data_IF_417940564852
#
_entry.id   IF_417940564852
#
_cell.length_a   1.000
_cell.length_b   1.000
_cell.length_c   1.000
_cell.angle_alpha   90.00
_cell.angle_beta   90.00
_cell.angle_gamma   90.00
#
_symmetry.space_group_name_H-M   'P 1'
#
loop_
_entity.id
_entity.type
_entity.pdbx_description
1 polymer ?
#
# COMPACT_ATOMS: atom_id res chain seq x y z
N UNK A 1 -16.18 -3.82 -27.16
CA UNK A 1 -16.13 -4.24 -25.31
C UNK A 1 -14.42 -5.44 -25.08
N UNK A 2 -13.68 -4.97 -26.65
CA UNK A 2 -12.37 -6.36 -25.81
C UNK A 2 -11.48 -5.18 -24.70
N UNK A 3 -11.42 -3.79 -25.50
CA UNK A 3 -10.23 -3.02 -25.43
C UNK A 3 -10.31 -2.84 -23.72
N UNK A 4 -11.83 -2.14 -23.08
CA UNK A 4 -11.67 -2.16 -21.95
C UNK A 4 -11.35 -3.34 -20.85
N UNK A 5 -12.20 -4.27 -21.56
CA UNK A 5 -11.15 -5.89 -20.53
C UNK A 5 -10.48 -6.31 -20.43
N UNK A 6 -9.37 -5.63 -21.99
CA UNK A 6 -8.18 -6.07 -21.72
C UNK A 6 -7.31 -5.13 -20.62
N UNK A 7 -7.97 -3.57 -21.37
CA UNK A 7 -6.89 -2.58 -20.22
C UNK A 7 -7.49 -2.64 -18.59
N UNK A 8 -8.47 -3.13 -18.05
CA UNK A 8 -9.00 -3.68 -16.71
C UNK A 8 -7.82 -5.14 -16.24
N UNK A 9 -7.80 -5.77 -16.81
CA UNK A 9 -6.84 -7.25 -16.68
C UNK A 9 -5.38 -6.52 -16.47
N UNK A 10 -5.28 -6.22 -17.49
CA UNK A 10 -3.72 -5.41 -16.91
C UNK A 10 -3.52 -4.18 -16.16
N UNK A 11 -4.01 -3.47 -15.99
CA UNK A 11 -4.10 -2.38 -14.88
C UNK A 11 -4.69 -3.62 -13.38
N UNK A 12 -5.45 -4.63 -13.35
CA UNK A 12 -5.21 -5.12 -12.05
C UNK A 12 -4.29 -5.94 -11.78
N UNK A 13 -3.48 -6.52 -12.77
CA UNK A 13 -1.77 -6.83 -12.78
C UNK A 13 -0.97 -6.20 -12.90
N UNK A 14 -0.58 -4.79 -13.12
CA UNK A 14 0.07 -3.97 -12.90
C UNK A 14 -0.03 -3.60 -10.98
N UNK A 15 -1.44 -2.98 -10.97
CA UNK A 15 -1.88 -2.63 -9.65
C UNK A 15 -1.26 -4.37 -8.56
N UNK A 16 -1.67 -4.91 -8.89
CA UNK A 16 -1.09 -6.06 -8.07
C UNK A 16 0.52 -6.26 -7.73
N UNK A 17 1.15 -6.26 -8.82
CA UNK A 17 2.09 -5.99 -9.20
C UNK A 17 2.89 -4.84 -8.54
N UNK A 18 2.74 -3.57 -8.40
CA UNK A 18 2.79 -2.28 -7.38
C UNK A 18 2.94 -2.83 -6.17
N UNK A 19 1.78 -3.47 -5.35
CA UNK A 19 1.28 -3.74 -3.96
C UNK A 19 2.22 -4.95 -3.52
N UNK A 20 2.45 -5.78 -4.32
CA UNK A 20 3.56 -6.90 -4.23
C UNK A 20 5.07 -6.54 -4.03
N UNK A 21 5.82 -5.36 -4.38
CA UNK A 21 6.70 -5.31 -4.81
C UNK A 21 7.27 -4.46 -3.08
N UNK A 22 6.25 -4.26 -2.36
CA UNK A 22 6.64 -3.82 -0.55
C UNK A 22 7.04 -4.92 -0.20
N UNK A 23 8.32 -5.66 -0.26
CA UNK A 23 9.14 -6.28 0.38
C UNK A 23 10.10 -6.02 1.07
N UNK A 24 9.67 -6.57 3.02
CA UNK A 24 10.34 -5.43 3.76
C UNK A 24 11.02 -6.22 3.59
N UNK A 25 12.48 -5.21 4.51
CA UNK A 25 13.76 -5.27 4.81
C UNK A 25 14.04 -6.32 6.08
N UNK A 26 13.91 -7.15 5.75
CA UNK A 26 13.79 -8.50 6.89
C UNK A 26 14.97 -7.89 7.70
N UNK A 27 15.69 -8.07 8.88
CA UNK A 27 16.68 -7.38 9.45
C UNK A 27 17.46 -9.18 9.32
N UNK A 28 18.54 -9.29 8.70
CA UNK A 28 19.37 -10.60 8.39
C UNK A 28 20.21 -10.28 9.72
N UNK A 29 20.04 -10.93 10.48
CA UNK A 29 21.47 -11.44 11.37
C UNK A 29 21.33 -12.92 11.52
N UNK A 30 22.82 -13.31 11.26
CA UNK A 30 23.25 -14.44 10.90
C UNK A 30 23.30 -15.46 9.83
N UNK A 31 24.50 -15.71 9.05
CA UNK A 31 24.31 -17.19 8.54
C UNK A 31 23.32 -17.53 7.30
N UNK A 32 24.10 -17.07 5.99
CA UNK A 32 24.16 -18.97 5.11
C UNK A 32 22.65 -18.90 4.41
N UNK A 33 21.53 -18.58 3.40
CA UNK A 33 21.43 -19.17 2.71
C UNK A 33 21.61 -18.40 0.85
N UNK A 34 21.54 -19.69 0.33
CA UNK A 34 22.35 -19.84 -1.31
C UNK A 34 21.24 -19.05 -2.50
N UNK A 35 22.04 -18.54 -3.08
CA UNK A 35 21.79 -18.14 -4.39
C UNK A 35 20.70 -18.63 -5.11
N UNK A 36 19.38 -17.84 -5.11
CA UNK A 36 18.01 -17.81 -6.03
C UNK A 36 18.49 -16.36 -6.41
N UNK A 37 19.46 -16.38 -7.83
CA UNK A 37 19.26 -15.56 -9.03
C UNK A 37 18.37 -16.02 -10.14
N UNK A 38 17.23 -15.58 -9.70
CA UNK A 38 16.15 -15.26 -10.45
C UNK A 38 15.79 -14.22 -10.65
N UNK A 39 16.21 -13.31 -11.58
CA UNK A 39 16.47 -11.89 -12.06
C UNK A 39 14.87 -11.10 -12.07
N UNK A 40 14.76 -10.79 -11.44
CA UNK A 40 13.20 -10.18 -11.16
C UNK A 40 12.88 -9.10 -9.93
N UNK A 41 14.60 -8.51 -10.22
CA UNK A 41 14.25 -7.50 -8.87
C UNK A 41 13.77 -6.32 -10.12
N UNK A 42 12.19 -5.72 -9.50
CA UNK A 42 11.32 -5.27 -10.19
C UNK A 42 12.06 -4.34 -9.65
N UNK A 43 12.84 -2.88 -10.32
CA UNK A 43 13.78 -1.97 -10.02
C UNK A 43 12.29 -0.95 -9.52
N UNK A 44 11.44 -0.85 -8.46
CA UNK A 44 10.82 0.47 -7.87
C UNK A 44 12.22 1.22 -7.59
N UNK A 45 12.90 1.87 -8.60
CA UNK A 45 13.86 2.77 -8.33
C UNK A 45 13.57 3.88 -8.15
N UNK A 46 13.82 4.37 -7.14
CA UNK A 46 14.05 5.85 -6.39
C UNK A 46 12.43 6.43 -6.32
N UNK A 47 11.30 6.22 -6.66
CA UNK A 47 10.13 7.11 -6.44
C UNK A 47 9.34 6.27 -5.66
N UNK A 48 9.37 5.50 -5.23
CA UNK A 48 8.80 5.24 -3.60
C UNK A 48 9.65 5.51 -2.47
N UNK A 49 10.49 5.22 -2.61
CA UNK A 49 11.20 5.17 -1.42
C UNK A 49 11.66 7.16 -1.39
N UNK A 50 11.32 7.76 -2.25
CA UNK A 50 11.60 9.28 -2.19
C UNK A 50 10.34 9.74 -1.68
N UNK A 51 8.89 9.46 -1.99
CA UNK A 51 7.69 9.18 -1.93
C UNK A 51 7.53 8.89 0.00
N UNK A 52 8.44 8.01 0.09
CA UNK A 52 8.01 7.58 1.41
C UNK A 52 8.88 8.55 2.47
N UNK A 53 10.14 9.29 1.76
CA UNK A 53 10.37 10.37 2.76
C UNK A 53 9.45 11.48 2.77
N UNK A 54 9.21 11.75 1.68
CA UNK A 54 8.50 12.76 1.59
C UNK A 54 6.94 12.74 2.55
N UNK A 55 6.34 11.68 2.57
CA UNK A 55 5.24 11.28 3.62
C UNK A 55 5.98 11.06 4.89
N UNK A 56 7.23 11.25 5.11
CA UNK A 56 7.13 10.70 6.80
C UNK A 56 7.25 9.70 6.78
N UNK A 57 7.22 8.85 6.06
CA UNK A 57 7.19 7.16 6.12
C UNK A 57 8.86 6.34 6.83
N UNK A 58 9.54 7.42 6.63
CA UNK A 58 11.06 7.55 7.17
C UNK A 58 12.10 8.24 7.27
N UNK A 59 12.72 9.06 7.89
CA UNK A 59 13.69 10.40 8.15
C UNK A 59 15.39 9.41 8.06
N UNK A 60 16.38 10.62 7.18
CA UNK A 60 17.52 10.35 7.05
C UNK A 60 18.09 10.91 9.00
N UNK A 61 18.94 10.01 9.03
CA UNK A 61 19.61 9.69 10.52
C UNK A 61 20.94 11.25 10.69
N UNK A 62 20.39 11.25 11.21
CA UNK A 62 21.53 13.13 12.16
C UNK A 62 22.79 12.71 11.55
N UNK A 63 23.39 14.27 11.37
CA UNK A 63 24.93 14.34 10.58
C UNK A 63 25.86 13.79 10.91
N UNK A 64 25.73 13.81 12.81
CA UNK A 64 26.45 13.05 13.78
C UNK A 64 26.80 11.89 14.24
N UNK A 65 26.04 10.73 13.48
CA UNK A 65 26.06 9.46 13.67
C UNK A 65 26.83 8.62 12.24
N UNK A 66 27.49 7.16 12.62
CA UNK A 66 28.44 6.78 11.97
C UNK A 66 27.95 6.16 10.51
N UNK A 67 27.06 6.68 10.57
CA UNK A 67 25.57 6.72 8.95
C UNK A 67 24.68 7.31 8.73
N UNK A 68 25.63 8.37 7.99
CA UNK A 68 24.00 9.73 7.96
C UNK A 68 23.32 9.03 6.45
N UNK A 69 22.90 7.98 6.26
CA UNK A 69 22.70 7.58 4.93
C UNK A 69 21.55 5.91 5.31
N UNK A 70 21.24 5.91 6.79
CA UNK A 70 20.65 4.96 6.68
C UNK A 70 19.13 5.31 6.94
N UNK A 71 17.83 4.63 6.40
CA UNK A 71 16.89 5.34 6.44
C UNK A 71 16.19 4.29 8.12
N UNK A 72 15.87 5.44 9.28
CA UNK A 72 15.42 5.30 10.05
C UNK A 72 13.62 5.38 10.21
N UNK A 73 13.11 5.20 11.39
CA UNK A 73 11.86 5.85 11.65
C UNK A 73 11.60 6.44 12.84
N UNK A 74 11.53 7.41 13.10
CA UNK A 74 11.53 8.27 14.33
C UNK A 74 10.29 7.57 15.15
N UNK A 75 9.94 8.21 16.10
CA UNK A 75 8.67 7.93 16.95
C UNK A 75 7.49 8.92 16.63
N UNK A 76 8.16 9.89 16.27
CA UNK A 76 7.92 10.76 15.51
C UNK A 76 6.65 10.14 14.22
N UNK A 77 6.96 9.46 13.59
CA UNK A 77 6.43 9.21 12.35
C UNK A 77 6.14 7.48 12.34
N UNK A 78 5.65 7.42 13.68
CA UNK A 78 4.94 6.04 13.85
C UNK A 78 3.89 6.20 13.89
N UNK A 79 2.83 5.91 13.19
CA UNK A 79 1.24 5.55 13.02
C UNK A 79 0.92 4.45 14.07
N UNK A 80 0.12 5.01 15.02
CA UNK A 80 -0.87 4.72 16.04
C UNK A 80 -1.90 4.46 15.51
N UNK A 81 -3.02 3.03 15.64
CA UNK A 81 -4.21 2.86 14.97
C UNK A 81 -5.21 3.74 15.88
N UNK A 82 -4.62 3.82 17.33
CA UNK A 82 -5.54 5.37 18.05
C UNK A 82 -5.62 6.49 17.65
N UNK A 83 -4.60 7.18 17.22
CA UNK A 83 -4.30 8.11 16.96
C UNK A 83 -4.46 8.56 15.30
N UNK A 84 -4.92 7.30 14.19
CA UNK A 84 -5.25 7.63 13.12
C UNK A 84 -7.03 7.66 13.06
N UNK A 85 -7.63 6.45 14.29
CA UNK A 85 -9.06 6.14 13.72
C UNK A 85 -9.68 6.57 15.33
N UNK A 86 -8.98 6.97 16.46
CA UNK A 86 -9.53 7.38 17.56
C UNK A 86 -10.12 8.80 17.41
N UNK A 87 -11.13 9.37 18.36
CA UNK A 87 -11.80 10.47 18.26
C UNK A 87 -11.00 11.16 18.52
N UNK A 88 -9.85 11.34 19.46
CA UNK A 88 -8.50 12.71 19.27
C UNK A 88 -7.47 11.94 17.95
N UNK A 89 -7.36 13.04 17.32
CA UNK A 89 -6.12 12.83 16.20
C UNK A 89 -5.00 13.22 16.35
N UNK A 90 -4.10 12.37 17.14
CA UNK A 90 -2.84 13.46 17.34
C UNK A 90 -1.63 13.47 15.89
N UNK A 91 -0.67 14.54 16.26
CA UNK A 91 0.47 14.58 14.90
C UNK A 91 0.62 12.96 14.31
N UNK A 92 -0.11 12.66 12.65
CA UNK A 92 0.21 11.82 12.36
C UNK A 92 1.04 11.97 10.75
N UNK A 93 2.04 10.75 10.70
CA UNK A 93 2.52 10.81 9.45
C UNK A 93 1.48 10.86 8.16
N UNK A 94 1.95 11.40 7.39
CA UNK A 94 0.89 11.93 6.05
C UNK A 94 0.74 10.23 5.37
N UNK A 95 1.81 10.04 4.92
CA UNK A 95 1.58 8.33 4.53
C UNK A 95 0.47 7.77 5.37
N UNK A 96 0.46 7.81 6.45
CA UNK A 96 -0.97 7.13 7.26
C UNK A 96 -2.09 7.59 7.24
N UNK A 97 -2.34 8.69 7.15
CA UNK A 97 -3.04 9.38 6.86
C UNK A 97 -3.85 9.35 5.30
N UNK A 98 -2.95 9.08 4.29
CA UNK A 98 -3.06 9.33 2.92
C UNK A 98 -3.75 7.18 3.05
N UNK A 99 -3.38 6.55 3.78
CA UNK A 99 -3.79 5.14 3.65
C UNK A 99 -5.17 5.04 4.35
N UNK A 100 -5.49 5.52 5.79
CA UNK A 100 -6.80 5.85 6.23
C UNK A 100 -7.73 6.07 5.16
N UNK A 101 -7.60 7.57 4.89
CA UNK A 101 -8.57 8.21 3.58
C UNK A 101 -8.97 7.41 2.26
N UNK A 102 -7.95 6.63 2.31
CA UNK A 102 -8.01 5.70 0.68
C UNK A 102 -8.78 4.72 1.63
N UNK A 103 -8.59 3.84 2.36
CA UNK A 103 -9.51 3.06 3.42
C UNK A 103 -10.92 2.90 3.55
N UNK A 104 -11.10 4.40 4.23
CA UNK A 104 -12.35 5.02 4.57
C UNK A 104 -13.26 5.21 2.92
N UNK A 105 -12.37 5.83 1.80
CA UNK A 105 -13.16 5.44 0.41
C UNK A 105 -13.46 4.43 0.06
N UNK A 106 -12.53 3.17 0.14
CA UNK A 106 -12.63 1.67 -0.52
C UNK A 106 -14.16 0.75 0.37
N UNK A 107 -14.14 1.29 1.62
CA UNK A 107 -15.55 0.94 2.64
C UNK A 107 -16.97 1.58 1.80
N UNK A 108 -16.47 3.07 1.23
CA UNK A 108 -17.92 3.33 1.02
C UNK A 108 -17.60 2.76 -0.62
N UNK A 109 -17.03 2.48 -1.34
CA UNK A 109 -17.19 2.01 -2.70
C UNK A 109 -17.45 0.78 -2.37
N UNK A 110 -17.09 -0.24 -1.29
CA UNK A 110 -17.65 -1.55 -1.39
C UNK A 110 -18.88 -1.59 -0.82
N UNK A 111 -19.47 -0.92 -0.55
CA UNK A 111 -21.00 -0.79 0.23
C UNK A 111 -21.57 -0.91 -1.51
N UNK A 112 -21.21 0.31 -1.89
CA UNK A 112 -21.78 0.43 -3.18
C UNK A 112 -21.77 -0.38 -4.52
N UNK A 113 -20.93 -1.09 -4.49
CA UNK A 113 -20.28 -2.25 -5.50
C UNK A 113 -21.06 -3.72 -5.02
N UNK A 114 -21.01 -3.92 -3.84
CA UNK A 114 -21.81 -4.94 -3.04
C UNK A 114 -23.49 -4.83 -3.41
N UNK A 115 -24.38 -3.75 -3.38
CA UNK A 115 -25.57 -3.31 -4.09
C UNK A 115 -25.64 -3.66 -5.42
N UNK A 116 -24.58 -3.37 -6.15
CA UNK A 116 -24.42 -3.20 -7.62
C UNK A 116 -24.51 -5.43 -7.90
N UNK A 117 -23.73 -5.49 -6.96
CA UNK A 117 -23.19 -7.16 -7.47
C UNK A 117 -24.51 -7.97 -6.88
N UNK A 118 -24.88 -7.72 -5.76
CA UNK A 118 -26.13 -7.94 -5.52
C UNK A 118 -27.39 -7.91 -6.37
N UNK A 119 -27.92 -6.83 -6.87
CA UNK A 119 -28.64 -6.60 -7.65
C UNK A 119 -28.74 -6.93 -9.21
N UNK A 120 -27.08 -7.42 -9.64
CA UNK A 120 -26.86 -8.50 -10.67
C UNK A 120 -26.89 -10.14 -10.59
N UNK A 121 -26.63 -10.04 -9.09
CA UNK A 121 -26.70 -11.30 -8.99
C UNK A 121 -28.27 -12.05 -8.68
N UNK A 122 -29.04 -10.86 -7.87
CA UNK A 122 -30.58 -11.04 -8.07
C UNK A 122 -31.25 -11.66 -9.80
N UNK A 123 -30.83 -10.42 -10.27
CA UNK A 123 -31.38 -10.64 -11.86
C UNK A 123 -30.71 -12.22 -12.57
N UNK A 124 -29.75 -12.07 -12.44
CA UNK A 124 -29.33 -13.91 -13.05
C UNK A 124 -29.54 -14.79 -12.45
N UNK A 125 -30.45 -14.73 -11.07
CA UNK A 125 -31.08 -15.99 -10.47
C UNK A 125 -32.66 -15.55 -10.75
N UNK A 126 -33.24 -14.91 -11.72
CA UNK A 126 -34.35 -14.53 -12.06
C UNK A 126 -35.78 -13.91 -10.93
N UNK A 127 -35.18 -13.46 -9.53
CA UNK A 127 -35.92 -13.23 -8.76
C UNK A 127 -36.21 -11.36 -8.89
N UNK A 128 -35.34 -10.57 -9.69
CA UNK A 128 -35.91 -9.87 -10.33
C UNK A 128 -36.21 -9.51 -11.54
N UNK A 129 -37.25 -8.81 -12.29
CA UNK A 129 -37.27 -8.47 -13.90
C UNK A 129 -35.96 -8.05 -14.11
N UNK A 130 -36.10 -7.98 -15.84
CA UNK A 130 -34.96 -7.55 -16.35
C UNK A 130 -34.84 -6.56 -16.62
#
# INVERSE_FOLDING_TARGET
MRKFRNAAIATATAVSLTFAGTTIAAAQDGDDVQDVQEDSSVRLSSGSSALGHDLGAWSEQDEDEENPEDPIIRDDDQASGSDLLGEETGENPQWAEIWRDFTALGVVGAVVGAVIGGINWLKYQGILPY
#
